data_IF_439110557515
#
_entry.id   IF_439110557515
#
_cell.length_a   1.000
_cell.length_b   1.000
_cell.length_c   1.000
_cell.angle_alpha   90.00
_cell.angle_beta   90.00
_cell.angle_gamma   90.00
#
_symmetry.space_group_name_H-M   'P 1'
#
loop_
_entity.id
_entity.type
_entity.pdbx_description
1 polymer ?
#
# COMPACT_ATOMS: atom_id res chain seq x y z
N UNK A 1 -2.14 28.96 -3.17
CA UNK A 1 -1.14 27.58 -3.84
C UNK A 1 0.12 28.67 -4.40
N UNK A 2 0.94 27.82 -3.92
CA UNK A 2 2.56 28.20 -4.37
C UNK A 2 2.89 27.93 -5.83
N UNK A 3 3.89 28.80 -6.76
CA UNK A 3 3.74 27.74 -8.09
C UNK A 3 4.26 26.54 -8.25
N UNK A 4 4.81 25.95 -7.03
CA UNK A 4 5.32 24.70 -6.95
C UNK A 4 4.11 23.70 -6.90
N UNK A 5 3.11 23.48 -6.55
CA UNK A 5 1.64 22.98 -6.47
C UNK A 5 1.14 23.05 -7.54
N UNK A 6 1.44 23.92 -8.50
CA UNK A 6 0.26 23.63 -9.88
C UNK A 6 0.92 22.91 -10.44
N UNK A 7 2.38 22.54 -10.43
CA UNK A 7 2.97 21.18 -11.67
C UNK A 7 2.82 19.82 -10.93
N UNK A 8 2.47 19.62 -9.78
CA UNK A 8 2.52 18.41 -8.68
C UNK A 8 0.75 17.80 -8.53
N UNK A 9 -0.20 18.97 -9.44
CA UNK A 9 -1.36 18.39 -9.21
C UNK A 9 -2.17 17.34 -10.36
N UNK A 10 -1.57 17.60 -11.28
CA UNK A 10 -1.74 17.00 -12.60
C UNK A 10 -1.55 15.43 -12.60
N UNK A 11 0.31 15.53 -12.22
CA UNK A 11 0.78 13.76 -11.57
C UNK A 11 0.08 13.05 -10.84
N UNK A 12 -0.58 14.01 -9.37
CA UNK A 12 -1.12 13.18 -8.54
C UNK A 12 -2.49 12.67 -9.16
N UNK A 13 -3.03 13.63 -10.09
CA UNK A 13 -4.60 12.91 -10.72
C UNK A 13 -4.05 11.87 -11.88
N UNK A 14 -3.15 12.06 -12.63
CA UNK A 14 -3.04 10.78 -13.54
C UNK A 14 -2.66 9.77 -12.83
N UNK A 15 -1.19 10.09 -12.25
CA UNK A 15 -0.88 8.17 -11.36
C UNK A 15 -1.78 7.83 -10.37
N UNK A 16 -2.84 8.64 -9.57
CA UNK A 16 -3.71 8.61 -8.83
C UNK A 16 -4.93 7.80 -9.70
N UNK A 17 -5.35 8.18 -10.73
CA UNK A 17 -6.55 7.11 -11.53
C UNK A 17 -5.83 6.26 -12.12
N UNK A 18 -4.33 5.91 -13.03
CA UNK A 18 -3.86 4.93 -12.83
C UNK A 18 -3.83 3.50 -12.17
N UNK A 19 -3.34 4.01 -10.83
CA UNK A 19 -3.30 3.63 -9.68
C UNK A 19 -4.68 3.23 -9.60
N UNK A 20 -5.73 3.88 -8.98
CA UNK A 20 -7.43 2.87 -9.17
C UNK A 20 -7.56 1.89 -10.25
N UNK A 21 -6.60 2.03 -11.53
CA UNK A 21 -7.32 0.93 -12.54
C UNK A 21 -6.45 -0.23 -12.17
N UNK A 22 -5.47 0.29 -11.83
CA UNK A 22 -3.76 -0.76 -11.30
C UNK A 22 -4.56 -2.15 -10.31
N UNK A 23 -5.21 -1.41 -9.16
CA UNK A 23 -5.57 -1.57 -8.07
C UNK A 23 -7.24 -3.27 -8.33
N UNK A 24 -7.92 -1.73 -9.06
CA UNK A 24 -9.18 -2.41 -9.60
C UNK A 24 -8.81 -3.89 -10.56
N UNK A 25 -7.77 -4.04 -11.11
CA UNK A 25 -7.61 -4.88 -12.39
C UNK A 25 -7.11 -5.99 -11.57
N UNK A 26 -6.43 -6.12 -10.87
CA UNK A 26 -5.56 -7.10 -10.16
C UNK A 26 -5.71 -7.04 -8.65
N UNK A 27 -5.93 -6.59 -7.59
CA UNK A 27 -5.92 -6.96 -6.09
C UNK A 27 -7.23 -7.18 -6.14
N UNK A 28 -8.05 -6.58 -6.29
CA UNK A 28 -10.02 -6.50 -6.38
C UNK A 28 -10.11 -7.73 -7.03
N UNK A 29 -9.52 -8.17 -8.38
CA UNK A 29 -10.07 -8.81 -9.42
C UNK A 29 -10.77 -10.14 -8.79
N UNK A 30 -10.05 -10.66 -8.44
CA UNK A 30 -10.00 -12.24 -7.74
C UNK A 30 -11.39 -11.91 -6.61
N UNK A 31 -11.62 -11.55 -6.45
CA UNK A 31 -12.70 -11.36 -5.24
C UNK A 31 -14.69 -11.12 -6.19
N UNK A 32 -14.51 -10.86 -7.23
CA UNK A 32 -15.33 -11.14 -8.30
C UNK A 32 -15.43 -12.23 -9.27
N UNK A 33 -14.13 -12.40 -10.11
CA UNK A 33 -14.05 -13.23 -10.63
C UNK A 33 -13.43 -14.50 -10.49
N UNK A 34 -13.18 -14.67 -8.85
CA UNK A 34 -12.67 -16.33 -8.41
C UNK A 34 -13.75 -17.49 -8.69
N UNK A 35 -15.35 -17.15 -8.58
CA UNK A 35 -16.20 -17.78 -8.63
C UNK A 35 -16.45 -18.78 -10.00
N UNK A 36 -16.63 -17.83 -10.92
CA UNK A 36 -17.20 -17.80 -12.17
C UNK A 36 -15.68 -18.66 -12.59
N UNK A 37 -14.36 -18.21 -12.95
CA UNK A 37 -13.06 -18.84 -13.19
C UNK A 37 -12.78 -19.65 -12.85
N UNK A 38 -13.35 -20.62 -11.33
CA UNK A 38 -13.42 -21.76 -11.06
C UNK A 38 -14.61 -22.47 -11.58
N UNK A 39 -15.55 -22.23 -11.92
CA UNK A 39 -16.41 -22.97 -12.74
C UNK A 39 -16.46 -23.39 -14.07
N UNK A 40 -15.95 -22.21 -15.05
CA UNK A 40 -16.02 -22.63 -16.18
C UNK A 40 -13.93 -22.99 -16.53
N UNK A 41 -13.35 -23.26 -15.70
CA UNK A 41 -11.80 -24.02 -15.98
C UNK A 41 -12.35 -25.23 -14.97
N UNK A 42 -13.30 -25.56 -14.46
CA UNK A 42 -13.10 -26.57 -13.65
C UNK A 42 -12.27 -27.52 -12.66
N UNK A 43 -12.34 -25.88 -11.72
CA UNK A 43 -11.12 -25.93 -10.55
C UNK A 43 -11.62 -25.37 -9.42
N UNK A 44 -11.12 -25.64 -8.20
CA UNK A 44 -11.38 -25.15 -7.22
C UNK A 44 -11.09 -23.41 -6.94
N UNK A 45 -12.43 -23.07 -6.50
CA UNK A 45 -11.71 -21.65 -6.13
C UNK A 45 -10.51 -21.57 -5.22
N UNK A 46 -9.89 -22.56 -4.30
CA UNK A 46 -8.98 -22.47 -3.92
C UNK A 46 -7.27 -22.02 -4.68
N UNK A 47 -7.46 -23.14 -5.87
CA UNK A 47 -6.46 -22.93 -6.94
C UNK A 47 -6.33 -21.73 -7.54
N UNK A 48 -7.62 -20.13 -7.70
CA UNK A 48 -7.78 -19.20 -8.35
C UNK A 48 -6.84 -18.37 -6.92
N UNK A 49 -7.54 -18.55 -6.13
CA UNK A 49 -6.81 -17.69 -4.70
C UNK A 49 -5.04 -17.64 -4.26
N UNK A 50 -4.70 -19.40 -4.61
CA UNK A 50 -3.51 -19.94 -4.38
C UNK A 50 -2.37 -19.41 -5.60
N UNK A 51 -3.33 -19.44 -6.78
CA UNK A 51 -2.59 -18.35 -7.98
C UNK A 51 -2.44 -17.09 -8.08
N UNK A 52 -3.38 -15.94 -7.61
CA UNK A 52 -3.28 -14.90 -6.67
C UNK A 52 -2.32 -14.54 -5.77
N UNK A 53 -2.09 -15.56 -4.79
CA UNK A 53 -1.09 -15.30 -3.51
C UNK A 53 0.10 -15.56 -3.92
N UNK A 54 0.59 -16.52 -4.89
CA UNK A 54 2.07 -16.47 -6.04
C UNK A 54 2.02 -15.42 -6.47
N UNK A 55 1.01 -14.49 -7.58
CA UNK A 55 1.16 -13.33 -7.73
C UNK A 55 1.94 -12.17 -6.70
N UNK A 56 0.93 -12.01 -5.39
CA UNK A 56 1.75 -11.52 -4.44
C UNK A 56 2.99 -11.95 -3.93
N UNK A 57 3.25 -13.14 -3.72
CA UNK A 57 4.74 -13.34 -3.58
C UNK A 57 5.91 -12.78 -4.82
N UNK A 58 5.47 -13.08 -5.50
CA UNK A 58 6.51 -12.57 -7.25
C UNK A 58 6.35 -10.94 -7.06
N UNK A 59 5.08 -10.28 -6.72
CA UNK A 59 5.24 -9.14 -6.65
C UNK A 59 6.23 -8.12 -5.38
N UNK A 60 6.23 -8.91 -4.48
CA UNK A 60 7.47 -8.83 -3.06
C UNK A 60 8.81 -9.16 -3.40
N UNK A 61 9.16 -10.25 -4.51
CA UNK A 61 10.09 -10.44 -4.89
C UNK A 61 10.86 -9.37 -5.71
N UNK A 62 9.94 -9.08 -7.04
CA UNK A 62 10.12 -8.41 -7.55
C UNK A 62 10.72 -7.17 -7.41
N UNK A 63 10.16 -6.72 -6.19
CA UNK A 63 9.86 -5.20 -5.75
C UNK A 63 11.08 -4.52 -5.18
N UNK A 64 12.26 -5.26 -5.16
CA UNK A 64 13.44 -4.31 -4.44
C UNK A 64 14.78 -4.48 -6.20
N UNK A 65 14.26 -4.95 -7.02
CA UNK A 65 14.62 -4.77 -8.76
C UNK A 65 13.79 -3.61 -9.04
N UNK A 66 12.80 -3.51 -9.44
CA UNK A 66 11.80 -2.71 -9.81
C UNK A 66 12.34 -0.85 -9.11
N UNK A 67 12.31 -0.96 -7.73
CA UNK A 67 12.59 -0.23 -6.92
C UNK A 67 14.11 0.71 -7.55
N UNK A 68 15.15 -0.43 -7.55
CA UNK A 68 16.50 0.23 -7.67
C UNK A 68 16.03 0.39 -9.61
N UNK A 69 15.80 0.11 -10.55
CA UNK A 69 15.62 0.60 -11.54
C UNK A 69 14.97 1.66 -11.47
N UNK A 70 13.81 2.10 -10.73
CA UNK A 70 13.10 3.27 -10.11
C UNK A 70 13.96 4.40 -10.32
N UNK A 71 15.11 3.93 -9.06
CA UNK A 71 16.10 4.94 -8.42
C UNK A 71 17.35 4.91 -9.30
N UNK A 72 17.19 4.66 -10.42
CA UNK A 72 18.61 4.75 -11.38
C UNK A 72 18.00 5.42 -12.63
N UNK A 73 16.79 5.03 -12.78
CA UNK A 73 16.36 5.51 -14.68
C UNK A 73 15.16 6.26 -14.11
N UNK A 74 14.16 6.64 -13.05
CA UNK A 74 13.00 6.96 -12.88
C UNK A 74 11.57 6.59 -13.38
N UNK A 75 10.59 6.79 -12.74
CA UNK A 75 9.78 6.04 -12.43
C UNK A 75 8.79 5.81 -13.78
N UNK A 76 9.02 6.83 -14.81
CA UNK A 76 7.99 6.80 -15.88
C UNK A 76 8.07 5.30 -16.65
N UNK A 77 8.97 4.76 -17.59
CA UNK A 77 9.12 4.14 -17.79
C UNK A 77 8.77 2.33 -17.16
N UNK A 78 9.07 2.65 -16.21
CA UNK A 78 8.35 1.08 -15.54
C UNK A 78 6.96 1.59 -15.39
N UNK A 79 6.56 2.54 -14.49
CA UNK A 79 5.32 2.68 -15.05
C UNK A 79 4.58 2.68 -16.07
N UNK A 80 5.31 2.74 -16.88
CA UNK A 80 4.46 3.23 -18.58
C UNK A 80 4.63 1.13 -19.04
N UNK A 81 5.92 0.69 -18.69
CA UNK A 81 5.52 -0.72 -19.41
C UNK A 81 4.99 -1.61 -18.31
N UNK A 82 4.65 -1.17 -16.88
CA UNK A 82 3.68 -1.69 -16.18
C UNK A 82 2.12 -2.30 -16.71
N UNK A 83 1.83 -1.13 -17.27
CA UNK A 83 0.26 -1.31 -17.86
C UNK A 83 0.54 -2.74 -19.17
N UNK A 84 1.52 -2.72 -20.20
CA UNK A 84 1.75 -3.25 -21.07
C UNK A 84 1.79 -4.72 -20.57
N UNK A 85 2.52 -4.80 -19.11
CA UNK A 85 2.32 -6.43 -18.67
C UNK A 85 1.35 -6.58 -17.91
N UNK A 86 0.30 -5.57 -17.30
CA UNK A 86 -0.64 -5.63 -17.04
C UNK A 86 -1.99 -6.51 -18.32
N UNK A 87 -2.17 -5.57 -19.30
CA UNK A 87 -2.62 -5.89 -20.83
C UNK A 87 -2.44 -7.35 -20.90
N UNK A 88 -1.47 -8.16 -20.94
CA UNK A 88 -0.55 -9.22 -21.59
C UNK A 88 -1.20 -10.23 -20.49
N UNK A 89 -0.76 -9.79 -19.12
CA UNK A 89 -1.54 -10.64 -17.96
C UNK A 89 -2.83 -10.78 -17.88
N UNK A 90 -3.68 -9.85 -18.03
CA UNK A 90 -5.06 -9.93 -17.95
C UNK A 90 -5.62 -10.74 -19.53
N UNK A 91 -5.05 -10.29 -20.81
CA UNK A 91 -5.74 -11.20 -22.28
C UNK A 91 -5.20 -12.64 -21.47
N UNK A 92 -3.81 -13.21 -21.19
CA UNK A 92 -3.62 -14.03 -20.95
C UNK A 92 -4.34 -14.78 -20.12
N UNK A 93 -5.02 -14.12 -18.85
CA UNK A 93 -6.17 -14.45 -18.21
C UNK A 93 -7.40 -15.00 -19.11
N UNK A 94 -7.85 -13.62 -19.88
CA UNK A 94 -9.06 -14.06 -20.77
C UNK A 94 -8.69 -15.11 -21.74
N UNK A 95 -8.29 -15.21 -22.19
CA UNK A 95 -7.76 -16.61 -22.86
C UNK A 95 -7.46 -17.73 -22.52
N UNK A 96 -7.55 -18.06 -21.04
CA UNK A 96 -6.62 -19.29 -20.19
C UNK A 96 -7.87 -20.15 -20.28
N UNK A 97 -7.21 -21.69 -21.11
CA UNK A 97 -8.29 -22.37 -21.22
C UNK A 97 -8.28 -24.24 -20.27
N UNK A 98 -7.20 -23.38 -19.04
CA UNK A 98 -7.26 -24.78 -17.65
C UNK A 98 -6.39 -23.47 -16.79
N UNK A 99 -6.11 -24.20 -15.73
CA UNK A 99 -5.64 -23.39 -14.29
C UNK A 99 -4.14 -23.32 -14.83
N UNK A 100 -3.46 -24.42 -15.42
CA UNK A 100 -2.08 -24.29 -16.01
C UNK A 100 -1.78 -22.56 -16.71
N UNK A 101 -2.64 -22.06 -17.60
CA UNK A 101 -2.66 -20.98 -17.78
C UNK A 101 -3.15 -19.64 -17.03
N UNK A 102 -4.08 -20.17 -16.56
CA UNK A 102 -4.49 -19.43 -15.09
C UNK A 102 -3.55 -18.68 -14.50
N UNK A 103 -3.14 -19.19 -14.02
CA UNK A 103 -1.78 -19.66 -13.39
C UNK A 103 -0.43 -19.18 -13.65
N UNK A 104 -0.25 -19.16 -14.85
CA UNK A 104 0.60 -18.44 -15.93
C UNK A 104 0.40 -16.82 -15.97
N UNK A 105 -1.01 -17.05 -16.18
CA UNK A 105 -1.31 -15.27 -16.02
C UNK A 105 -1.08 -14.64 -14.54
N UNK A 106 -1.62 -15.40 -14.17
CA UNK A 106 -1.04 -14.34 -12.34
C UNK A 106 0.28 -14.16 -12.33
N UNK A 107 0.77 -15.01 -12.71
CA UNK A 107 2.65 -14.82 -12.88
C UNK A 107 2.94 -13.62 -13.66
N UNK A 108 2.19 -13.21 -14.73
CA UNK A 108 2.46 -11.69 -15.12
C UNK A 108 1.78 -10.95 -14.86
N UNK A 109 1.08 -11.18 -13.96
CA UNK A 109 0.04 -9.81 -13.18
C UNK A 109 1.05 -9.74 -12.14
N UNK A 110 1.30 -10.51 -11.14
CA UNK A 110 2.59 -10.55 -10.24
C UNK A 110 3.61 -9.85 -10.80
N UNK A 111 4.37 -10.03 -11.76
CA UNK A 111 5.77 -9.31 -12.16
C UNK A 111 4.85 -7.30 -12.39
N UNK A 112 3.71 -7.49 -13.20
CA UNK A 112 2.59 -6.32 -13.28
C UNK A 112 2.47 -5.22 -12.31
N UNK A 113 2.50 -6.22 -11.16
CA UNK A 113 2.10 -5.85 -9.97
C UNK A 113 3.14 -5.34 -9.13
N UNK A 114 4.39 -5.74 -9.60
CA UNK A 114 5.52 -5.12 -8.73
C UNK A 114 6.00 -3.91 -9.35
N UNK A 115 5.93 -4.02 -10.85
CA UNK A 115 6.18 -2.72 -11.37
C UNK A 115 5.28 -1.81 -11.70
N UNK A 116 3.85 -1.92 -11.37
CA UNK A 116 2.97 -1.08 -11.79
C UNK A 116 1.94 -0.25 -10.12
N UNK A 117 1.92 -1.10 -9.07
CA UNK A 117 1.45 -0.66 -7.77
C UNK A 117 2.00 0.24 -7.00
N UNK A 118 1.43 0.54 -5.66
CA UNK A 118 1.82 1.73 -4.92
C UNK A 118 3.23 1.84 -4.72
N UNK A 119 4.11 0.62 -4.21
CA UNK A 119 5.49 0.95 -4.19
C UNK A 119 6.49 1.33 -5.18
N UNK A 120 6.08 1.29 -6.69
CA UNK A 120 6.25 1.41 -7.60
C UNK A 120 6.20 3.24 -7.86
N UNK A 121 4.88 3.31 -7.83
CA UNK A 121 4.54 4.59 -7.59
C UNK A 121 4.54 5.29 -6.61
N UNK A 122 5.08 5.21 -5.00
CA UNK A 122 5.89 5.85 -4.25
C UNK A 122 7.21 6.42 -4.56
N UNK A 123 7.74 5.07 -5.13
CA UNK A 123 9.38 5.61 -5.36
C UNK A 123 9.63 6.46 -6.65
N UNK A 124 8.09 6.48 -7.73
CA UNK A 124 8.35 7.15 -8.93
C UNK A 124 8.34 8.68 -8.54
N UNK A 125 7.33 9.10 -7.03
CA UNK A 125 6.97 9.96 -6.73
C UNK A 125 8.02 10.57 -5.77
N UNK A 126 8.57 9.80 -4.97
CA UNK A 126 9.97 9.87 -4.40
C UNK A 126 11.58 10.46 -5.35
N UNK A 127 11.43 10.03 -6.59
CA UNK A 127 12.64 10.36 -7.28
C UNK A 127 12.25 11.46 -8.13
N UNK A 128 10.91 12.07 -7.96
CA UNK A 128 10.76 13.42 -8.52
C UNK A 128 10.22 14.39 -7.83
N UNK A 129 9.79 14.38 -6.65
CA UNK A 129 10.05 14.87 -5.61
C UNK A 129 10.84 15.50 -4.41
N UNK A 130 11.45 14.28 -4.25
CA UNK A 130 12.59 14.03 -3.03
C UNK A 130 11.91 13.79 -1.78
N UNK A 131 12.38 15.04 -0.90
CA UNK A 131 11.53 15.03 0.49
C UNK A 131 10.18 15.64 0.50
N UNK A 132 9.83 15.82 -0.25
CA UNK A 132 7.96 16.68 -0.40
C UNK A 132 7.78 15.72 -1.22
N UNK A 133 8.11 14.28 -1.31
CA UNK A 133 6.74 13.49 -2.09
C UNK A 133 5.84 13.22 -1.02
N UNK A 134 5.68 13.36 0.24
CA UNK A 134 4.70 13.27 1.21
C UNK A 134 3.47 13.38 1.15
N UNK A 135 3.13 14.95 0.40
CA UNK A 135 1.60 15.55 -0.32
C UNK A 135 1.01 14.38 -1.45
N UNK A 136 2.33 14.54 -2.56
CA UNK A 136 1.82 13.38 -3.66
C UNK A 136 1.39 12.13 -3.02
N UNK A 137 2.62 11.35 -2.19
CA UNK A 137 1.76 10.21 -2.22
C UNK A 137 0.04 9.85 -1.24
N UNK A 138 0.12 10.86 -0.53
CA UNK A 138 -1.12 10.61 0.29
C UNK A 138 -2.05 11.12 -0.50
N UNK A 139 -2.03 11.76 -1.90
CA UNK A 139 -2.55 12.41 -2.88
C UNK A 139 -3.61 11.10 -3.71
N UNK A 140 -2.11 10.27 -4.38
CA UNK A 140 -2.63 9.50 -4.92
C UNK A 140 -3.12 8.33 -4.23
N UNK A 141 -3.25 8.27 -2.79
CA UNK A 141 -3.70 6.88 -2.23
C UNK A 141 -5.21 7.56 -1.92
N UNK A 142 -5.55 9.08 -1.97
CA UNK A 142 -6.84 9.12 -1.83
C UNK A 142 -7.57 8.99 -3.05
N UNK A 143 -6.94 9.18 -3.99
CA UNK A 143 -7.91 9.06 -4.87
C UNK A 143 -8.09 7.49 -5.23
N UNK A 144 -6.52 6.46 -5.57
CA UNK A 144 -6.84 5.54 -5.79
C UNK A 144 -7.56 4.07 -3.95
N UNK A 145 -8.00 5.00 -3.17
CA UNK A 145 -8.49 4.71 -2.24
C UNK A 145 -10.07 4.12 -2.84
N UNK A 146 -10.45 4.85 -3.88
CA UNK A 146 -11.63 4.13 -4.34
C UNK A 146 -11.73 3.13 -6.15
N UNK A 147 -10.58 2.61 -5.77
CA UNK A 147 -10.31 1.36 -6.81
C UNK A 147 -11.34 -0.07 -6.41
N UNK A 148 -11.43 -0.28 -5.08
CA UNK A 148 -12.51 -1.38 -5.01
C UNK A 148 -14.01 -0.54 -5.41
N UNK A 149 -14.07 0.52 -4.90
CA UNK A 149 -15.53 1.11 -5.27
C UNK A 149 -16.18 1.21 -6.80
N UNK A 150 -14.93 1.41 -7.61
CA UNK A 150 -15.14 1.50 -8.77
C UNK A 150 -15.04 0.23 -9.49
N UNK A 151 -13.97 -0.54 -8.92
CA UNK A 151 -13.38 -2.30 -9.90
C UNK A 151 -14.48 -3.02 -9.60
N UNK A 152 -15.08 -3.53 -8.27
CA UNK A 152 -16.32 -4.18 -8.07
C UNK A 152 -17.26 -4.41 -8.96
N UNK A 153 -17.85 -2.94 -8.93
CA UNK A 153 -19.44 -2.59 -9.83
C UNK A 153 -18.85 -2.89 -11.27
N UNK A 154 -17.83 -2.41 -11.77
CA UNK A 154 -17.41 -2.87 -13.35
C UNK A 154 -17.03 -4.01 -13.59
N UNK A 155 -16.20 -4.77 -12.63
CA UNK A 155 -16.32 -5.91 -13.13
C UNK A 155 -17.31 -7.18 -12.93
N UNK A 156 -18.29 -6.81 -11.90
CA UNK A 156 -19.29 -7.63 -11.39
C UNK A 156 -20.15 -7.40 -13.12
N UNK A 157 -20.63 -5.97 -13.29
CA UNK A 157 -21.11 -5.83 -14.59
C UNK A 157 -20.85 -6.14 -15.66
N UNK A 158 -19.30 -6.37 -16.43
CA UNK A 158 -18.96 -6.91 -17.48
C UNK A 158 -18.91 -8.55 -17.29
N UNK A 159 -19.08 -9.23 -15.72
CA UNK A 159 -18.75 -10.30 -15.52
C UNK A 159 -20.23 -10.82 -16.20
N UNK A 160 -21.28 -10.15 -15.31
CA UNK A 160 -23.13 -10.71 -15.49
C UNK A 160 -23.37 -10.87 -17.13
N UNK A 161 -23.13 -9.36 -18.09
CA UNK A 161 -23.22 -8.97 -18.99
C UNK A 161 -22.67 -9.98 -19.90
N UNK A 162 -21.42 -9.76 -20.16
CA UNK A 162 -20.37 -10.39 -20.85
C UNK A 162 -19.62 -11.63 -21.01
N UNK A 163 -19.63 -11.85 -19.56
CA UNK A 163 -18.96 -12.87 -19.03
C UNK A 163 -17.21 -12.59 -18.54
N UNK A 164 -17.07 -13.06 -17.49
CA UNK A 164 -15.79 -12.93 -16.83
C UNK A 164 -14.70 -12.76 -17.62
N UNK A 165 -14.51 -13.68 -19.05
CA UNK A 165 -13.21 -13.06 -19.64
C UNK A 165 -13.49 -11.48 -20.39
N UNK A 166 -14.48 -11.33 -21.08
CA UNK A 166 -14.80 -10.33 -21.52
C UNK A 166 -14.36 -9.09 -20.60
N UNK A 167 -14.39 -9.39 -18.72
CA UNK A 167 -13.98 -8.35 -17.96
C UNK A 167 -12.23 -8.26 -18.26
N UNK A 168 -11.75 -9.28 -18.38
CA UNK A 168 -10.33 -9.48 -18.46
C UNK A 168 -9.73 -8.70 -19.94
N UNK A 169 -10.49 -8.61 -20.78
CA UNK A 169 -10.17 -7.88 -22.02
C UNK A 169 -10.42 -6.50 -22.23
N UNK A 170 -11.71 -6.12 -21.27
CA UNK A 170 -12.01 -4.54 -20.69
C UNK A 170 -10.99 -3.70 -20.01
N UNK A 171 -10.28 -4.91 -19.44
CA UNK A 171 -9.45 -3.96 -17.93
C UNK A 171 -7.83 -4.57 -18.75
N UNK A 172 -7.46 -5.19 -19.89
CA UNK A 172 -6.48 -4.85 -20.38
C UNK A 172 -6.77 -3.89 -21.56
N UNK A 173 -7.82 -3.70 -22.25
CA UNK A 173 -7.74 -1.70 -23.01
C UNK A 173 -7.55 -1.05 -22.28
N UNK A 174 -8.54 -1.06 -20.66
CA UNK A 174 -8.45 0.38 -19.99
C UNK A 174 -6.58 0.67 -20.11
N UNK A 175 -5.96 -0.61 -19.33
CA UNK A 175 -4.31 -0.39 -19.19
C UNK A 175 -3.41 0.09 -20.92
N UNK A 176 -4.44 -0.34 -22.05
CA UNK A 176 -3.58 0.22 -22.72
C UNK A 176 -3.81 1.79 -23.61
N UNK A 177 -5.05 1.75 -23.14
CA UNK A 177 -6.08 2.68 -24.11
C UNK A 177 -5.74 4.21 -22.96
N UNK A 178 -5.74 3.89 -21.79
CA UNK A 178 -6.41 5.06 -20.77
C UNK A 178 -4.45 4.96 -19.45
N UNK A 179 -4.58 4.07 -18.90
CA UNK A 179 -3.28 4.04 -18.32
C UNK A 179 -2.01 4.09 -18.90
N UNK A 180 -1.72 3.20 -20.25
CA UNK A 180 -0.22 4.14 -20.46
C UNK A 180 -0.19 5.16 -21.28
N UNK A 181 -0.78 5.67 -22.41
CA UNK A 181 -0.66 6.81 -22.80
C UNK A 181 -1.00 7.75 -21.25
N UNK A 182 -1.66 7.97 -20.38
CA UNK A 182 -1.69 8.97 -19.22
C UNK A 182 -0.22 8.48 -18.03
N UNK A 183 0.32 7.85 -18.10
CA UNK A 183 1.63 7.04 -17.41
C UNK A 183 2.75 8.12 -18.63
N UNK A 184 2.67 7.89 -19.79
CA UNK A 184 3.57 8.69 -20.74
C UNK A 184 3.48 10.01 -20.63
N UNK A 185 1.82 10.98 -20.66
CA UNK A 185 2.11 11.92 -20.65
C UNK A 185 2.19 12.54 -19.65
N UNK A 186 1.70 12.70 -18.20
CA UNK A 186 1.74 13.48 -17.05
C UNK A 186 2.92 12.70 -16.26
N UNK A 187 3.88 11.73 -16.43
CA UNK A 187 4.66 11.46 -15.64
C UNK A 187 6.55 11.58 -16.64
N UNK A 188 6.73 12.87 -15.48
CA UNK A 188 8.20 13.30 -16.23
C UNK A 188 8.85 12.22 -16.41
N UNK A 189 10.06 12.13 -17.19
CA UNK A 189 11.61 11.17 -17.93
C UNK A 189 12.04 12.38 -17.15
N UNK A 190 12.84 11.63 -16.61
CA UNK A 190 14.42 11.93 -15.86
C UNK A 190 15.43 11.80 -17.22
N UNK A 191 15.30 13.67 -17.45
CA UNK A 191 16.93 13.11 -17.99
C UNK A 191 18.57 12.76 -17.38
N UNK A 192 19.03 11.70 -18.15
CA UNK A 192 20.37 11.12 -17.61
C UNK A 192 21.05 12.60 -17.49
N UNK A 193 21.58 13.44 -16.54
CA UNK A 193 21.96 14.41 -17.00
C UNK A 193 21.99 15.17 -15.81
N UNK A 194 20.82 15.46 -15.21
CA UNK A 194 20.47 16.45 -14.62
C UNK A 194 20.78 16.38 -12.50
N UNK A 195 21.52 15.46 -12.25
CA UNK A 195 22.12 14.40 -10.81
C UNK A 195 23.53 15.00 -10.86
N UNK A 196 24.08 15.75 -12.08
CA UNK A 196 25.73 16.14 -11.85
C UNK A 196 25.42 17.61 -10.94
N UNK A 197 24.33 18.32 -10.61
CA UNK A 197 24.55 20.20 -10.87
C UNK A 197 24.54 20.70 -9.63
N UNK A 198 23.82 19.86 -8.56
CA UNK A 198 23.50 19.90 -7.60
C UNK A 198 24.73 19.82 -6.14
N UNK A 199 25.85 19.95 -6.69
CA UNK A 199 26.91 19.33 -5.23
C UNK A 199 27.95 19.65 -5.86
N UNK A 200 28.18 21.17 -6.90
CA UNK A 200 29.42 22.03 -7.07
C UNK A 200 28.82 23.08 -6.97
N UNK A 201 28.79 23.86 -6.04
CA UNK A 201 28.80 25.45 -5.75
C UNK A 201 30.70 25.45 -5.47
N UNK A 202 31.11 26.40 -6.72
CA UNK A 202 32.57 26.75 -6.62
C UNK A 202 32.86 27.72 -5.28
N UNK A 203 33.84 26.91 -4.18
CA UNK A 203 34.04 27.94 -3.45
C UNK A 203 35.18 28.70 -4.04
N UNK A 204 34.09 30.46 -3.95
CA UNK A 204 35.43 32.03 -3.94
C UNK A 204 36.15 31.38 -2.88
N UNK A 205 37.57 31.43 -3.22
CA UNK A 205 38.79 31.78 -2.09
C UNK A 205 38.79 33.48 -1.28
N UNK A 206 37.49 33.54 -0.47
CA UNK A 206 37.90 34.47 0.55
C UNK A 206 39.44 34.01 1.41
N UNK A 207 40.40 35.16 1.31
CA UNK A 207 40.98 35.61 1.97
C UNK A 207 40.83 35.62 3.55
N UNK A 208 41.99 35.05 4.17
CA UNK A 208 42.59 35.40 5.47
C UNK A 208 41.93 36.39 6.57
N UNK A 209 41.30 36.98 7.71
CA UNK A 209 41.54 37.22 8.87
C UNK A 209 41.11 36.97 9.76
N UNK A 210 41.56 36.83 10.76
CA UNK A 210 41.90 36.15 12.31
C UNK A 210 40.37 37.29 13.23
N UNK A 211 39.59 36.42 13.36
CA UNK A 211 38.82 37.26 14.60
C UNK A 211 38.86 36.80 15.75
N UNK A 212 39.18 37.32 16.71
CA UNK A 212 38.25 36.41 18.18
C UNK A 212 37.70 37.61 18.63
N UNK A 213 36.74 36.46 18.75
CA UNK A 213 35.79 36.91 20.25
C UNK A 213 34.69 35.83 20.69
N UNK A 214 34.67 35.51 21.62
CA UNK A 214 34.22 35.33 22.62
C UNK A 214 32.81 33.78 22.45
N UNK A 215 33.64 32.90 23.46
CA UNK A 215 32.63 31.99 24.14
C UNK A 215 31.86 32.30 24.53
N UNK A 216 30.43 32.07 24.51
CA UNK A 216 29.48 31.89 25.72
C UNK A 216 28.69 30.85 25.42
N UNK A 217 28.98 30.28 26.44
CA UNK A 217 28.15 28.76 26.68
C UNK A 217 27.15 28.89 26.99
N UNK A 218 26.07 28.66 26.04
CA UNK A 218 24.94 28.00 26.61
C UNK A 218 25.15 26.52 26.21
N UNK A 219 24.83 26.11 27.78
CA UNK A 219 25.10 24.61 27.86
C UNK A 219 23.07 24.25 28.08
N UNK A 220 23.19 23.92 26.85
CA UNK A 220 21.97 23.33 26.33
C UNK A 220 22.11 22.15 26.44
N UNK A 221 21.67 21.73 27.85
CA UNK A 221 21.70 19.84 27.94
C UNK A 221 20.69 19.18 27.26
N UNK A 222 20.49 19.36 25.74
CA UNK A 222 19.50 18.42 25.60
C UNK A 222 20.15 17.28 25.60
N UNK A 223 19.65 16.01 26.11
CA UNK A 223 19.53 14.57 26.19
C UNK A 223 20.23 14.11 24.70
N UNK A 224 21.09 14.16 23.93
CA UNK A 224 20.89 13.82 22.69
C UNK A 224 20.87 12.31 22.47
N UNK A 225 20.00 12.24 22.39
CA UNK A 225 19.51 10.40 22.33
C UNK A 225 20.35 9.83 21.52
N UNK A 226 21.20 9.10 21.38
CA UNK A 226 22.20 8.74 20.64
C UNK A 226 21.07 7.89 19.56
N UNK A 227 21.63 8.03 17.81
CA UNK A 227 20.94 7.85 16.42
C UNK A 227 20.35 6.79 16.68
N UNK A 228 19.44 6.35 16.56
CA UNK A 228 19.36 5.08 16.17
C UNK A 228 19.81 4.25 15.05
N UNK A 229 20.26 3.22 14.96
CA UNK A 229 21.39 2.18 13.94
C UNK A 229 20.21 2.37 12.13
N UNK A 230 20.53 2.23 11.64
CA UNK A 230 19.25 2.73 10.57
C UNK A 230 19.09 1.10 10.37
N UNK A 231 19.98 -0.29 10.47
CA UNK A 231 19.44 -1.33 10.53
C UNK A 231 18.76 -1.40 11.55
N UNK A 232 18.93 -1.05 12.61
CA UNK A 232 17.33 -1.36 13.97
C UNK A 232 16.44 -0.75 13.02
N UNK A 233 16.11 0.38 12.55
CA UNK A 233 14.78 0.89 12.48
C UNK A 233 14.49 0.30 10.94
N UNK A 234 14.99 0.22 9.88
CA UNK A 234 14.88 -1.11 8.92
C UNK A 234 14.07 -2.19 9.47
N UNK A 235 14.51 -3.15 10.27
CA UNK A 235 13.82 -3.93 10.95
C UNK A 235 12.58 -3.94 11.56
N UNK A 236 12.62 -2.59 12.40
CA UNK A 236 11.31 -2.11 12.62
C UNK A 236 10.17 -2.05 11.70
N UNK A 237 10.63 -1.31 10.82
CA UNK A 237 9.63 -0.86 9.63
C UNK A 237 9.19 -2.37 9.25
N UNK A 238 10.52 -3.36 8.41
CA UNK A 238 9.71 -4.76 7.97
C UNK A 238 8.83 -5.23 8.98
N UNK A 239 8.70 -5.19 10.21
CA UNK A 239 8.05 -5.83 11.24
C UNK A 239 6.74 -5.31 11.42
N UNK A 240 6.63 -3.89 11.37
CA UNK A 240 5.44 -2.85 11.31
C UNK A 240 4.59 -3.40 9.83
N UNK A 241 5.28 -3.45 9.01
CA UNK A 241 4.98 -3.11 7.13
C UNK A 241 4.38 -5.20 7.16
N UNK A 242 5.40 -6.18 7.71
CA UNK A 242 4.24 -7.33 8.11
C UNK A 242 3.35 -7.89 8.24
N UNK A 243 3.05 -7.13 9.79
CA UNK A 243 2.33 -7.59 10.55
C UNK A 243 1.05 -6.90 10.08
N UNK A 244 1.08 -5.37 9.83
CA UNK A 244 -0.24 -4.62 9.12
C UNK A 244 -0.37 -5.43 7.97
N UNK A 245 0.81 -5.79 7.23
CA UNK A 245 -0.06 -6.52 5.72
C UNK A 245 -0.58 -7.82 6.01
N UNK A 246 -0.26 -8.54 7.12
CA UNK A 246 -0.91 -9.64 7.89
C UNK A 246 -2.37 -9.39 8.44
N UNK A 247 -3.31 -8.36 9.07
CA UNK A 247 -4.07 -8.11 9.23
C UNK A 247 -4.78 -7.82 8.46
N UNK A 248 -4.81 -7.02 7.20
CA UNK A 248 -5.05 -5.78 6.29
C UNK A 248 -5.82 -7.12 5.66
N UNK A 249 -4.77 -8.49 5.56
CA UNK A 249 -5.26 -9.50 4.22
C UNK A 249 -6.17 -10.42 5.26
N UNK A 250 -5.82 -10.71 6.74
CA UNK A 250 -7.01 -11.48 7.15
C UNK A 250 -8.37 -10.85 7.35
N UNK A 251 -8.35 -10.34 7.11
CA UNK A 251 -9.18 -9.26 7.58
C UNK A 251 -10.15 -8.94 6.23
N UNK A 252 -9.46 -8.51 5.05
CA UNK A 252 -9.76 -8.65 4.05
C UNK A 252 -10.82 -9.84 3.42
N UNK A 253 -10.45 -10.94 4.04
CA UNK A 253 -10.48 -12.72 3.80
C UNK A 253 -11.65 -13.19 4.48
N UNK A 254 -11.71 -12.67 5.73
CA UNK A 254 -12.43 -13.20 6.87
C UNK A 254 -13.32 -11.91 7.83
N UNK A 255 -13.22 -11.07 7.59
CA UNK A 255 -14.14 -10.21 8.85
C UNK A 255 -15.59 -10.30 8.33
N UNK A 256 -16.47 -10.71 7.44
CA UNK A 256 -18.32 -10.97 7.85
C UNK A 256 -17.86 -12.55 8.63
N UNK A 257 -17.02 -13.22 8.12
CA UNK A 257 -17.39 -14.84 8.90
C UNK A 257 -16.57 -14.46 10.55
N UNK A 258 -15.31 -13.91 10.54
CA UNK A 258 -14.98 -13.39 12.28
C UNK A 258 -16.43 -12.74 12.99
N UNK A 259 -17.43 -11.57 12.03
CA UNK A 259 -18.49 -11.29 12.95
C UNK A 259 -19.19 -11.65 12.85
N UNK A 260 -19.84 -13.03 12.13
CA UNK A 260 -20.79 -13.76 12.43
C UNK A 260 -20.00 -14.78 13.55
N UNK A 261 -19.02 -15.09 13.52
CA UNK A 261 -18.69 -16.11 14.68
C UNK A 261 -18.44 -15.08 15.75
N UNK A 262 -18.45 -14.09 15.87
CA UNK A 262 -18.29 -13.00 17.00
C UNK A 262 -20.15 -12.50 17.79
N UNK A 263 -20.96 -13.18 17.14
CA UNK A 263 -22.59 -13.33 17.41
C UNK A 263 -23.27 -12.47 16.61
N UNK A 264 -23.11 -11.64 15.74
CA UNK A 264 -23.38 -10.75 14.65
C UNK A 264 -24.44 -11.35 14.00
N UNK A 265 -25.69 -10.62 13.86
CA UNK A 265 -26.45 -11.03 12.87
C UNK A 265 -25.68 -10.75 10.83
N UNK A 266 -26.10 -11.69 10.16
CA UNK A 266 -25.89 -11.83 8.95
C UNK A 266 -26.16 -10.06 8.51
N UNK A 267 -27.36 -9.40 8.73
CA UNK A 267 -27.70 -8.23 8.14
C UNK A 267 -26.26 -6.78 8.99
N UNK A 268 -25.97 -7.38 10.46
CA UNK A 268 -24.85 -6.67 11.07
C UNK A 268 -23.57 -6.31 10.45
N UNK A 269 -23.13 -8.09 10.08
CA UNK A 269 -21.44 -8.34 9.34
C UNK A 269 -22.04 -8.07 8.08
N UNK A 270 -22.75 -8.25 7.26
CA UNK A 270 -22.53 -7.56 6.04
C UNK A 270 -22.49 -5.49 5.67
N UNK A 271 -23.66 -5.41 6.85
CA UNK A 271 -23.32 -3.89 6.78
C UNK A 271 -22.01 -2.79 7.48
N UNK A 272 -21.67 -3.77 8.88
CA UNK A 272 -19.92 -3.02 8.94
C UNK A 272 -18.64 -3.69 8.17
N UNK A 273 -18.86 -4.73 7.38
CA UNK A 273 -17.48 -4.54 6.22
C UNK A 273 -17.94 -3.78 5.46
N UNK A 274 -19.47 -3.68 5.21
CA UNK A 274 -19.33 -2.51 3.77
C UNK A 274 -19.10 -0.93 4.11
N UNK A 275 -19.15 -0.79 5.52
CA UNK A 275 -18.32 0.63 6.10
C UNK A 275 -17.12 1.02 6.17
N UNK A 276 -16.07 -0.44 6.25
CA UNK A 276 -14.69 -0.72 5.57
C UNK A 276 -13.94 0.28 4.96
N UNK A 277 -14.71 0.62 3.85
CA UNK A 277 -13.92 1.71 2.90
C UNK A 277 -14.47 2.87 2.80
N UNK A 278 -15.98 3.20 3.07
CA UNK A 278 -16.03 4.63 3.75
C UNK A 278 -14.92 5.32 4.75
N UNK A 279 -14.99 4.54 5.47
CA UNK A 279 -13.74 4.77 6.76
C UNK A 279 -12.59 4.81 6.67
N UNK A 280 -11.92 3.72 5.44
CA UNK A 280 -10.37 4.02 4.96
C UNK A 280 -10.16 5.54 4.25
N UNK A 281 -11.32 5.94 3.50
CA UNK A 281 -11.40 7.38 2.83
C UNK A 281 -11.12 8.37 3.33
N UNK A 282 -12.23 8.25 4.87
CA UNK A 282 -12.62 9.64 5.32
C UNK A 282 -11.09 9.84 6.26
N UNK A 283 -10.66 8.52 6.62
CA UNK A 283 -9.24 8.33 7.30
C UNK A 283 -8.24 9.06 6.72
N UNK A 284 -7.92 8.71 5.66
CA UNK A 284 -7.15 9.35 4.61
C UNK A 284 -7.09 10.65 3.98
N UNK A 285 -8.27 11.00 4.23
CA UNK A 285 -8.86 12.76 4.41
C UNK A 285 -8.44 13.24 5.47
N UNK A 286 -8.49 12.82 6.21
CA UNK A 286 -8.60 13.58 7.49
C UNK A 286 -6.91 13.39 8.01
N UNK A 287 -6.37 12.37 7.43
CA UNK A 287 -5.11 12.53 7.75
C UNK A 287 -4.21 13.62 7.02
N UNK A 288 -4.89 13.79 5.39
CA UNK A 288 -4.42 14.85 4.77
C UNK A 288 -4.82 16.01 4.87
N UNK A 289 -5.89 16.40 5.39
CA UNK A 289 -5.91 17.69 6.23
C UNK A 289 -5.34 18.14 7.42
N UNK A 290 -4.87 17.41 8.43
CA UNK A 290 -4.50 17.29 9.73
C UNK A 290 -3.21 17.53 9.50
N UNK A 291 -2.39 17.06 8.63
CA UNK A 291 -1.07 16.54 8.17
C UNK A 291 -0.68 17.85 7.95
N UNK A 292 -1.64 18.76 6.78
CA UNK A 292 -1.20 20.02 6.17
C UNK A 292 -1.49 20.79 6.75
N UNK A 293 -2.75 20.85 8.01
CA UNK A 293 -2.43 21.83 8.85
C UNK A 293 -1.84 22.34 10.25
N UNK A 294 -1.27 20.67 10.54
CA UNK A 294 -0.59 21.04 11.83
C UNK A 294 0.53 20.22 11.63
N UNK A 295 1.54 19.93 10.52
CA UNK A 295 2.87 19.43 10.17
C UNK A 295 3.01 17.89 10.64
N UNK A 296 1.77 17.30 11.42
CA UNK A 296 2.19 16.04 11.76
C UNK A 296 3.44 15.51 11.46
N UNK A 297 4.35 14.89 12.05
CA UNK A 297 5.25 13.70 11.93
C UNK A 297 4.55 12.62 11.10
N UNK A 298 4.83 11.80 10.17
CA UNK A 298 4.60 10.58 9.58
C UNK A 298 4.40 9.31 10.74
N UNK A 299 5.68 9.62 11.78
CA UNK A 299 5.40 8.34 12.61
C UNK A 299 4.34 8.54 13.68
N UNK A 300 4.27 9.58 13.70
CA UNK A 300 2.71 9.82 15.15
C UNK A 300 1.42 9.43 14.26
N UNK A 301 1.54 9.48 13.35
CA UNK A 301 0.30 9.27 12.22
C UNK A 301 0.25 8.06 12.15
N UNK A 302 1.45 7.33 11.72
CA UNK A 302 1.58 5.43 11.80
C UNK A 302 1.40 5.09 13.39
N UNK A 303 1.82 5.64 14.16
CA UNK A 303 1.60 5.23 15.79
C UNK A 303 0.26 5.28 15.99
N UNK A 304 -0.80 6.40 15.74
CA UNK A 304 -2.22 6.49 15.83
C UNK A 304 -3.07 5.64 14.80
N UNK A 305 -3.14 5.08 13.95
CA UNK A 305 -3.19 4.47 12.80
C UNK A 305 -2.80 2.88 13.26
N UNK A 306 -1.76 2.46 13.73
CA UNK A 306 -1.97 1.08 14.02
C UNK A 306 -2.40 0.81 15.30
N UNK A 307 -2.75 1.73 16.24
CA UNK A 307 -3.87 1.62 17.57
C UNK A 307 -5.00 1.60 17.23
N UNK A 308 -5.54 2.08 15.92
CA UNK A 308 -7.33 1.65 15.72
C UNK A 308 -7.58 0.03 16.06
N UNK A 309 -6.73 -0.69 15.24
CA UNK A 309 -7.31 -1.98 15.12
C UNK A 309 -6.94 -2.74 16.57
N UNK A 310 -6.19 -2.83 17.37
CA UNK A 310 -6.48 -3.52 18.62
C UNK A 310 -7.29 -2.22 19.41
N UNK A 311 -7.46 -1.32 19.34
CA UNK A 311 -8.85 -0.83 20.05
C UNK A 311 -10.00 -1.30 19.59
N UNK A 312 -10.37 -1.71 18.59
CA UNK A 312 -11.41 -1.99 17.55
C UNK A 312 -11.39 -3.17 18.08
N UNK A 313 -10.42 -4.23 18.18
CA UNK A 313 -10.32 -5.92 18.99
C UNK A 313 -11.14 -5.72 20.08
N UNK A 314 -10.62 -4.61 21.00
CA UNK A 314 -10.60 -4.91 22.33
C UNK A 314 -12.55 -4.80 22.47
N UNK A 315 -13.21 -4.08 21.47
CA UNK A 315 -14.24 -3.19 21.75
C UNK A 315 -15.18 -4.42 21.17
N UNK A 316 -14.56 -5.46 20.01
CA UNK A 316 -15.13 -6.64 19.49
C UNK A 316 -15.18 -7.95 20.73
N UNK A 317 -14.14 -7.72 21.43
CA UNK A 317 -13.64 -8.91 22.85
C UNK A 317 -14.38 -8.52 23.36
N UNK A 318 -15.06 -7.44 23.96
CA UNK A 318 -15.81 -7.23 25.16
C UNK A 318 -16.95 -7.33 25.04
N UNK A 319 -17.68 -6.67 24.35
CA UNK A 319 -19.31 -6.14 23.61
C UNK A 319 -19.83 -7.58 22.87
N UNK A 320 -18.90 -8.30 21.78
CA UNK A 320 -19.44 -9.44 20.95
C UNK A 320 -19.53 -8.64 19.86
N UNK A 321 -20.51 -9.73 19.19
CA UNK A 321 -21.12 -9.15 17.70
C UNK A 321 -22.42 -8.15 17.95
N UNK A 322 -22.87 -7.45 19.04
CA UNK A 322 -23.58 -6.67 18.73
C UNK A 322 -23.22 -5.44 17.54
N UNK A 323 -24.24 -5.14 16.63
CA UNK A 323 -24.44 -4.19 15.75
C UNK A 323 -23.68 -3.32 15.72
N UNK A 324 -23.70 -2.37 16.85
CA UNK A 324 -22.49 -1.12 16.74
C UNK A 324 -20.93 -1.24 17.46
N UNK A 325 -20.92 -2.45 17.61
CA UNK A 325 -19.35 -3.68 18.05
C UNK A 325 -19.00 -3.67 17.05
N UNK A 326 -19.29 -4.59 16.34
CA UNK A 326 -19.27 -5.13 15.05
C UNK A 326 -18.56 -4.07 13.56
N UNK A 327 -20.15 -2.80 13.80
CA UNK A 327 -19.77 -1.67 13.15
C UNK A 327 -18.25 -0.71 13.39
N UNK A 328 -17.84 -0.54 14.75
CA UNK A 328 -17.13 0.72 15.20
C UNK A 328 -16.16 -0.46 14.96
N UNK A 329 -15.97 -1.95 15.30
CA UNK A 329 -14.53 -2.40 14.38
C UNK A 329 -14.46 -2.19 13.58
N UNK A 330 -15.43 -2.58 12.51
CA UNK A 330 -15.08 -2.23 10.90
C UNK A 330 -14.43 -0.80 10.62
N UNK A 331 -15.01 -0.25 11.33
CA UNK A 331 -14.82 1.84 11.08
C UNK A 331 -13.19 1.61 11.54
N UNK A 332 -12.82 0.77 13.04
CA UNK A 332 -11.45 1.65 13.50
C UNK A 332 -10.65 0.72 12.73
N UNK A 333 -10.92 -0.49 12.51
CA UNK A 333 -10.21 -0.96 11.57
C UNK A 333 -9.62 -0.80 9.85
N UNK A 334 -11.17 -0.21 9.51
CA UNK A 334 -11.00 0.57 8.34
C UNK A 334 -10.43 1.87 8.19
N UNK A 335 -10.33 2.86 9.18
CA UNK A 335 -9.50 3.77 9.66
C UNK A 335 -7.96 3.46 9.59
N UNK A 336 -7.95 2.45 10.56
CA UNK A 336 -6.40 2.19 10.65
C UNK A 336 -5.58 2.25 9.11
N UNK A 337 -6.41 0.79 8.61
CA UNK A 337 -5.62 0.57 7.44
C UNK A 337 -5.77 1.36 6.24
N UNK A 338 -6.87 2.82 6.32
CA UNK A 338 -6.32 3.36 5.08
C UNK A 338 -5.05 4.87 5.12
N UNK A 339 -4.94 4.93 6.72
CA UNK A 339 -3.94 5.63 6.96
C UNK A 339 -2.75 4.70 7.21
N UNK A 340 -2.74 3.58 7.51
CA UNK A 340 -1.26 2.66 7.23
C UNK A 340 -0.81 2.50 5.68
N UNK A 341 -1.72 2.55 5.23
CA UNK A 341 -1.28 2.67 3.57
C UNK A 341 -0.36 4.13 3.21
N UNK A 342 -0.65 5.21 3.59
CA UNK A 342 0.22 6.14 3.60
C UNK A 342 1.20 5.98 4.46
N UNK A 343 1.24 5.78 5.56
CA UNK A 343 2.65 5.27 6.02
C UNK A 343 3.51 4.45 6.24
N UNK A 344 2.91 3.33 5.24
CA UNK A 344 4.09 2.33 4.18
C UNK A 344 4.91 3.29 3.36
N UNK A 345 4.63 4.41 2.43
CA UNK A 345 5.21 5.23 1.94
C UNK A 345 6.07 6.36 2.36
N UNK A 346 5.39 6.62 3.28
CA UNK A 346 6.20 7.89 3.98
C UNK A 346 7.00 7.90 5.11
N UNK A 347 7.09 6.43 5.84
CA UNK A 347 7.67 6.63 7.22
C UNK A 347 9.22 6.29 6.56
N UNK A 348 9.59 5.22 5.44
CA UNK A 348 10.65 4.91 4.74
C UNK A 348 11.13 6.41 4.40
N UNK A 349 10.88 6.89 3.92
CA UNK A 349 10.74 8.66 3.48
C UNK A 349 11.68 9.79 4.52
N UNK A 350 10.63 9.28 5.59
CA UNK A 350 10.97 10.23 6.69
C UNK A 350 12.22 9.92 7.55
N UNK A 351 12.61 8.37 7.76
CA UNK A 351 13.48 8.02 8.32
C UNK A 351 15.09 7.90 7.51
N UNK A 352 14.69 7.20 6.32
CA UNK A 352 15.98 7.17 5.51
C UNK A 352 16.34 8.05 4.88
N UNK A 353 15.26 8.77 4.33
CA UNK A 353 15.35 9.91 3.13
C UNK A 353 15.07 9.47 1.79
N UNK A 354 15.01 10.38 0.63
CA UNK A 354 15.02 9.90 -0.41
C UNK A 354 16.06 9.46 -1.01
N UNK A 355 17.55 9.08 -0.85
CA UNK A 355 18.80 8.40 -1.42
C UNK A 355 17.91 7.20 -1.60
N UNK A 356 17.87 5.78 -2.44
CA UNK A 356 17.37 4.36 -2.80
C UNK A 356 16.29 4.30 -1.91
N UNK A 357 15.41 5.53 -2.40
CA UNK A 357 14.08 5.06 -1.35
C UNK A 357 13.88 3.40 -2.03
N UNK A 358 13.04 3.30 -3.31
CA UNK A 358 12.40 2.88 -3.96
C UNK A 358 13.30 0.66 -3.86
N UNK A 359 14.61 1.04 -3.85
CA UNK A 359 15.41 -0.19 -3.46
C UNK A 359 14.77 -0.65 -2.11
N UNK A 360 14.73 0.15 -1.18
CA UNK A 360 14.37 -0.12 0.67
C UNK A 360 12.96 -0.21 0.65
N UNK A 361 12.18 0.51 -0.13
CA UNK A 361 10.24 0.18 -0.45
C UNK A 361 10.24 -1.16 -0.75
N UNK A 362 11.02 -1.87 -1.50
CA UNK A 362 11.04 -2.92 -2.36
C UNK A 362 11.34 -3.92 -0.86
N UNK A 363 12.50 -3.48 -0.98
CA UNK A 363 12.92 -4.82 0.25
C UNK A 363 11.77 -4.91 1.45
N UNK A 364 11.42 -3.97 2.43
CA UNK A 364 10.37 -3.96 2.91
C UNK A 364 9.28 -4.24 2.83
N UNK A 365 8.78 -4.24 1.05
CA UNK A 365 7.83 -5.29 0.62
C UNK A 365 8.01 -6.98 0.55
N UNK A 366 9.18 -7.43 0.40
CA UNK A 366 9.10 -8.63 0.82
C UNK A 366 8.58 -9.45 1.64
N UNK A 367 8.55 -9.17 2.60
CA UNK A 367 8.16 -9.64 4.22
C UNK A 367 6.82 -9.33 3.88
N UNK A 368 6.40 -7.97 3.56
CA UNK A 368 4.55 -7.78 4.24
C UNK A 368 4.23 -8.49 2.90
N UNK A 369 4.58 -8.71 1.30
CA UNK A 369 3.54 -9.28 0.62
C UNK A 369 4.06 -10.73 0.86
N UNK A 370 5.17 -11.83 1.98
CA UNK A 370 4.64 -12.55 2.05
C UNK A 370 3.67 -12.74 3.21
N UNK A 371 3.77 -12.03 3.34
CA UNK A 371 2.98 -11.82 5.19
C UNK A 371 1.08 -11.72 4.34
N UNK A 372 0.75 -11.32 3.42
CA UNK A 372 -0.27 -10.74 2.87
C UNK A 372 -0.87 -12.11 1.95
N UNK A 373 -0.05 -12.76 1.68
CA UNK A 373 -0.12 -13.47 0.78
C UNK A 373 -0.85 -15.26 1.65
N UNK A 374 0.21 -15.25 2.94
CA UNK A 374 0.24 -15.69 3.94
C UNK A 374 -1.08 -16.16 4.77
N UNK A 375 -1.71 -14.78 5.06
CA UNK A 375 -2.67 -14.22 6.66
C UNK A 375 -3.92 -14.85 6.03
N UNK A 376 -4.70 -14.94 5.04
CA UNK A 376 -6.06 -16.04 4.92
C UNK A 376 -5.88 -17.08 5.04
N UNK A 377 -4.72 -17.88 4.35
CA UNK A 377 -4.62 -19.07 5.03
C UNK A 377 -4.51 -19.65 6.75
N UNK A 378 -3.35 -18.74 6.78
CA UNK A 378 -3.06 -18.79 8.70
C UNK A 378 -4.32 -18.57 9.47
N UNK A 379 -4.56 -17.53 8.92
CA UNK A 379 -6.20 -16.99 9.87
C UNK A 379 -7.49 -17.82 10.15
N UNK A 380 -7.69 -18.52 8.69
CA UNK A 380 -8.66 -19.34 8.50
C UNK A 380 -8.42 -20.73 9.24
N UNK A 381 -7.26 -21.08 9.32
CA UNK A 381 -7.08 -21.95 10.08
C UNK A 381 -7.20 -22.19 11.71
N UNK A 382 -6.58 -20.59 11.51
CA UNK A 382 -6.77 -20.38 13.19
C UNK A 382 -8.69 -20.05 14.17
N UNK A 383 -9.56 -19.71 13.13
CA UNK A 383 -10.58 -19.87 13.58
C UNK A 383 -10.98 -21.47 13.44
N UNK A 384 -10.82 -21.45 12.45
CA UNK A 384 -11.14 -23.67 12.24
C UNK A 384 -11.18 -24.31 13.31
N UNK A 385 -9.74 -24.22 13.71
CA UNK A 385 -8.97 -24.97 14.73
C UNK A 385 -8.88 -24.63 16.45
N UNK A 386 -9.14 -23.54 16.47
CA UNK A 386 -9.36 -22.87 17.86
C UNK A 386 -10.02 -21.61 17.69
N UNK A 387 -11.60 -21.57 17.10
CA UNK A 387 -12.34 -20.99 17.11
C UNK A 387 -11.82 -18.94 17.29
N UNK A 388 -13.44 -18.27 17.07
CA UNK A 388 -13.03 -16.32 17.18
C UNK A 388 -12.33 -16.07 17.65
N UNK A 389 -12.30 -16.63 19.23
CA UNK A 389 -11.42 -15.92 20.29
C UNK A 389 -10.15 -16.00 20.30
N UNK A 390 -9.86 -16.89 19.68
CA UNK A 390 -8.13 -17.43 18.94
C UNK A 390 -7.89 -16.01 17.69
N UNK A 391 -9.05 -16.23 16.68
CA UNK A 391 -9.23 -15.17 15.59
C UNK A 391 -8.74 -13.66 16.16
N UNK A 392 -9.99 -13.22 17.44
CA UNK A 392 -10.02 -11.84 17.06
C UNK A 392 -8.34 -12.10 17.87
N UNK A 393 -7.95 -12.32 19.10
CA UNK A 393 -6.36 -12.69 19.66
C UNK A 393 -5.35 -12.55 18.84
N UNK A 394 -5.58 -13.14 17.68
CA UNK A 394 -4.23 -13.29 17.04
C UNK A 394 -3.88 -12.22 16.04
N UNK A 395 -5.24 -11.60 15.73
CA UNK A 395 -5.10 -10.18 14.71
C UNK A 395 -4.96 -8.91 15.91
N UNK A 396 -5.08 -9.03 17.10
CA UNK A 396 -4.86 -8.06 18.05
C UNK A 396 -3.61 -8.04 18.02
N UNK A 397 -3.30 -9.14 18.74
CA UNK A 397 -1.85 -9.62 19.14
C UNK A 397 -0.41 -9.02 18.28
N UNK A 398 -1.29 -9.36 16.61
CA UNK A 398 -0.01 -9.08 15.45
C UNK A 398 0.24 -7.62 15.56
N UNK A 399 -1.16 -6.57 15.72
CA UNK A 399 -1.06 -5.22 15.67
C UNK A 399 -0.87 -4.94 16.81
N UNK A 400 -0.49 -5.23 17.85
CA UNK A 400 0.28 -4.49 18.90
C UNK A 400 1.53 -4.89 18.59
N UNK A 401 2.09 -5.66 18.22
CA UNK A 401 3.47 -6.13 17.66
C UNK A 401 3.62 -5.15 16.51
N UNK A 402 2.98 -4.94 15.51
CA UNK A 402 3.14 -3.61 14.56
C UNK A 402 3.66 -2.03 15.15
N UNK A 403 2.44 -2.16 16.44
CA UNK A 403 2.65 -0.75 17.24
C UNK A 403 3.71 -1.13 18.34
N UNK A 404 4.25 -1.72 18.48
CA UNK A 404 5.53 -1.72 19.03
C UNK A 404 6.77 -1.09 18.48
N UNK A 405 6.51 -2.15 16.89
CA UNK A 405 7.77 -1.74 16.47
C UNK A 405 7.99 -0.10 16.10
N UNK A 406 6.58 0.79 16.01
CA UNK A 406 6.83 1.58 15.82
C UNK A 406 7.08 2.48 16.59
N UNK A 407 6.68 1.90 18.23
CA UNK A 407 6.80 3.00 19.28
C UNK A 407 8.43 2.93 19.60
N UNK A 408 9.25 1.72 19.46
CA UNK A 408 10.80 1.62 19.03
C UNK A 408 11.40 2.42 18.21
N UNK A 409 10.58 3.23 17.18
CA UNK A 409 11.15 3.97 16.41
C UNK A 409 11.03 5.15 16.89
N UNK A 410 12.61 5.44 16.63
CA UNK A 410 13.01 7.58 16.70
C UNK A 410 12.43 7.59 15.42
N UNK A 411 12.29 9.22 15.99
CA UNK A 411 12.09 10.17 14.96
C UNK A 411 14.13 10.29 14.34
N UNK A 412 14.03 10.22 13.22
CA UNK A 412 15.01 10.66 12.14
C UNK A 412 15.49 12.30 12.63
N UNK A 413 17.02 12.63 13.15
CA UNK A 413 16.97 13.59 13.29
C UNK A 413 17.08 14.40 12.19
#
# INVERSE_FOLDING_TARGET
>A
MTPATRGTLPQVIALGCTQTLAWASSTYLPAILAAPIAQELNISRANVFGAFSIALILTGLGGPMVGRLIDRHGGRGMLAASNLVFAAGLLMLGFAPNGLMMLAAWCVLGAAMAMGLYDAAFAALVRLHGKHAREPITGITLIAGFASTVGWPLTAYLAEHFGWRASCFVWAAMHLCIALPVNLRFIPGIKAGAIATSHTTPATPHSDEPDKAQHAAATDTRLSAKPQSERLAFWLLAVFAAATSFVTSAMAAHLPGLLLAAGASAAAALTAAALLGPAQVAARLAEFMTARRFGFHPLASARVATALHPIGVVVLALIGGAPFAAAAFAMLHGAGNGMITIAKGTLPLAIFGSAGYGYRQGLLNVLARGMQAFAPFAFGLTLDKHGVGAGIALSGGISLVALLALMMLRKGS
#
